data_IF_526096520939
#
_entry.id   IF_526096520939
#
_cell.length_a   1.000
_cell.length_b   1.000
_cell.length_c   1.000
_cell.angle_alpha   90.00
_cell.angle_beta   90.00
_cell.angle_gamma   90.00
#
_symmetry.space_group_name_H-M   'P 1'
#
loop_
_entity.id
_entity.type
_entity.pdbx_description
1 polymer ?
#
# COMPACT_ATOMS: atom_id res chain seq x y z
N UNK A 1 -17.51 16.00 -8.68
CA UNK A 1 -17.54 14.47 -8.51
C UNK A 1 -16.66 14.15 -7.84
N UNK A 2 -17.45 13.47 -6.73
CA UNK A 2 -17.25 13.42 -5.38
C UNK A 2 -15.97 11.11 -5.66
N UNK A 3 -16.61 10.66 -6.39
CA UNK A 3 -16.11 9.75 -7.06
C UNK A 3 -14.24 9.58 -7.54
N UNK A 4 -14.33 10.94 -8.65
CA UNK A 4 -13.44 10.99 -9.48
C UNK A 4 -12.25 11.39 -8.24
N UNK A 5 -13.02 12.62 -7.44
CA UNK A 5 -11.44 12.61 -6.31
C UNK A 5 -10.76 11.96 -5.66
N UNK A 6 -12.09 10.79 -5.20
CA UNK A 6 -11.24 9.60 -4.36
C UNK A 6 -10.45 8.83 -5.10
N UNK A 7 -11.15 8.76 -6.47
CA UNK A 7 -9.99 7.93 -7.18
C UNK A 7 -8.45 8.61 -7.61
N UNK A 8 -8.64 9.87 -7.68
CA UNK A 8 -7.20 10.76 -8.14
C UNK A 8 -6.32 10.87 -6.59
N UNK A 9 -6.88 10.76 -5.86
CA UNK A 9 -6.21 10.47 -4.51
C UNK A 9 -5.28 9.05 -4.09
N UNK A 10 -5.99 8.12 -4.57
CA UNK A 10 -5.64 7.02 -4.36
C UNK A 10 -4.15 6.71 -5.68
N UNK A 11 -4.83 7.17 -6.70
CA UNK A 11 -3.63 7.29 -8.42
C UNK A 11 -2.63 8.07 -7.54
N UNK A 12 -2.68 9.04 -6.31
CA UNK A 12 -1.60 9.70 -6.51
C UNK A 12 -0.89 9.22 -5.26
N UNK A 13 -1.50 8.19 -4.29
CA UNK A 13 -0.69 7.61 -3.68
C UNK A 13 0.24 6.24 -4.41
N UNK A 14 -0.65 5.92 -5.06
CA UNK A 14 -0.22 4.66 -5.96
C UNK A 14 1.13 5.11 -6.75
N UNK A 15 1.44 6.11 -7.37
CA UNK A 15 2.43 6.90 -7.94
C UNK A 15 3.40 7.28 -6.90
N UNK A 16 3.41 7.78 -5.80
CA UNK A 16 4.26 7.80 -5.04
C UNK A 16 4.66 6.44 -4.21
N UNK A 17 4.08 5.63 -3.84
CA UNK A 17 4.83 4.28 -4.10
C UNK A 17 5.25 3.77 -5.24
N UNK A 18 5.16 3.99 -5.92
CA UNK A 18 6.17 3.04 -7.47
C UNK A 18 6.99 3.97 -7.66
N UNK A 19 6.91 5.11 -7.16
CA UNK A 19 8.33 6.58 -7.74
C UNK A 19 9.56 5.71 -7.27
N UNK A 20 9.41 5.37 -5.48
CA UNK A 20 10.36 5.07 -4.80
C UNK A 20 11.20 6.64 -4.44
N UNK A 21 10.07 7.60 -4.39
CA UNK A 21 11.63 8.88 -4.18
C UNK A 21 10.84 9.52 -2.86
N UNK A 22 9.65 8.59 -2.49
CA UNK A 22 9.27 9.83 -1.35
C UNK A 22 8.69 8.20 -0.17
N UNK A 23 9.40 7.27 -0.13
CA UNK A 23 9.22 6.23 1.18
C UNK A 23 9.03 6.30 2.48
N UNK A 24 10.19 7.40 2.98
CA UNK A 24 10.14 8.17 4.48
C UNK A 24 9.05 9.36 4.45
N UNK A 25 7.87 9.05 3.55
CA UNK A 25 6.81 10.22 3.32
C UNK A 25 5.47 9.26 3.19
N UNK A 26 5.31 8.17 3.23
CA UNK A 26 4.63 7.52 2.84
C UNK A 26 3.79 7.18 4.53
N UNK A 27 2.19 7.69 4.41
CA UNK A 27 1.64 7.37 5.51
C UNK A 27 1.24 6.11 5.63
N UNK A 28 1.11 5.48 6.61
CA UNK A 28 0.81 3.75 7.06
C UNK A 28 -0.60 3.80 6.80
N UNK A 29 -1.41 4.55 6.88
CA UNK A 29 -2.75 4.30 6.64
C UNK A 29 -3.26 4.68 4.82
N UNK A 30 -2.08 5.21 4.24
CA UNK A 30 -2.27 5.33 3.12
C UNK A 30 -1.69 4.27 2.54
N UNK A 31 -0.58 3.62 2.49
CA UNK A 31 -0.31 2.55 2.15
C UNK A 31 -1.34 1.24 2.88
N UNK A 32 -2.29 0.67 3.92
CA UNK A 32 -2.65 -0.04 3.61
C UNK A 32 -3.90 0.31 2.84
N UNK A 33 -4.59 1.60 2.69
CA UNK A 33 -5.73 1.70 1.75
C UNK A 33 -5.35 1.46 0.63
N UNK A 34 -4.04 1.98 0.00
CA UNK A 34 -3.80 1.57 -1.51
C UNK A 34 -3.89 0.04 -1.51
N UNK A 35 -3.19 -0.92 -0.88
CA UNK A 35 -3.54 -2.45 -0.79
C UNK A 35 -4.91 -2.78 -0.66
N UNK A 36 -5.60 -2.50 0.39
CA UNK A 36 -7.22 -2.72 0.16
C UNK A 36 -7.77 -2.78 -1.38
N UNK A 37 -7.49 -1.52 -1.72
CA UNK A 37 -7.85 -1.20 -2.99
C UNK A 37 -7.44 -1.96 -4.52
N UNK A 38 -6.54 -2.41 -4.19
CA UNK A 38 -5.74 -2.86 -5.25
C UNK A 38 -6.10 -4.85 -5.11
N UNK A 39 -7.12 -5.09 -3.84
CA UNK A 39 -7.92 -6.12 -3.83
C UNK A 39 -6.72 -6.96 -2.84
N UNK A 40 -6.44 -6.49 -1.59
CA UNK A 40 -5.75 -7.41 -0.75
C UNK A 40 -6.83 -6.99 0.52
N UNK A 41 -6.71 -8.52 0.77
CA UNK A 41 -7.14 -8.99 2.29
C UNK A 41 -6.76 -8.10 3.71
N UNK A 42 -7.14 -8.01 4.47
CA UNK A 42 -6.73 -7.45 5.60
C UNK A 42 -6.67 -7.92 6.63
N UNK A 43 -6.03 -8.35 7.75
CA UNK A 43 -6.13 -9.06 8.69
C UNK A 43 -5.56 -8.43 10.11
N UNK A 44 -5.83 -7.79 11.05
CA UNK A 44 -5.65 -6.95 11.90
C UNK A 44 -5.19 -7.83 13.26
N UNK A 45 -3.91 -8.23 13.92
CA UNK A 45 -3.41 -8.53 15.31
C UNK A 45 -2.84 -7.16 15.93
N UNK A 46 -3.06 -6.75 17.12
CA UNK A 46 -2.74 -5.15 18.18
C UNK A 46 -2.32 -4.41 16.31
N UNK A 47 -1.30 -3.93 16.71
CA UNK A 47 -0.43 -2.95 15.52
C UNK A 47 -0.35 -3.77 14.56
N UNK A 48 -0.45 -5.00 14.30
CA UNK A 48 0.54 -5.76 13.31
C UNK A 48 -0.83 -5.81 12.16
N UNK A 49 -0.89 -5.77 10.84
CA UNK A 49 -1.77 -5.72 9.78
C UNK A 49 -1.23 -6.23 8.91
N UNK A 50 -1.56 -7.85 8.41
CA UNK A 50 -0.98 -8.89 7.41
C UNK A 50 -2.33 -8.56 6.38
N UNK A 51 -1.44 -8.93 5.22
CA UNK A 51 -1.85 -8.04 3.94
C UNK A 51 -2.20 -9.65 2.65
N UNK A 52 -2.92 -10.04 2.30
CA UNK A 52 -2.91 -11.13 0.90
C UNK A 52 -3.94 -11.00 -0.27
N UNK A 53 -3.66 -11.06 -1.34
CA UNK A 53 -4.15 -11.64 -2.23
C UNK A 53 -4.04 -12.97 -3.23
N UNK A 54 -5.45 -13.18 -3.65
CA UNK A 54 -5.64 -14.36 -4.62
C UNK A 54 -4.49 -14.07 -5.70
N UNK A 55 -3.76 -14.64 -5.88
CA UNK A 55 -2.55 -14.71 -7.34
C UNK A 55 -1.28 -14.10 -6.88
N UNK A 56 -1.03 -13.48 -5.21
CA UNK A 56 0.54 -12.72 -4.88
C UNK A 56 0.90 -14.40 -4.35
N UNK A 57 1.93 -14.46 -4.04
CA UNK A 57 2.51 -15.54 -3.34
C UNK A 57 3.15 -14.96 -2.50
N UNK A 58 3.28 -13.56 -1.64
CA UNK A 58 3.76 -13.21 -0.48
C UNK A 58 2.41 -12.48 0.17
N UNK A 59 2.94 -12.76 1.29
CA UNK A 59 2.17 -12.12 2.49
C UNK A 59 2.84 -10.99 2.45
N UNK A 60 2.11 -9.78 2.92
CA UNK A 60 2.24 -8.54 3.06
C UNK A 60 2.52 -8.11 4.80
N UNK A 61 3.54 -8.51 5.38
CA UNK A 61 3.43 -7.78 6.84
C UNK A 61 3.61 -6.37 7.45
N UNK A 62 3.13 -5.61 7.89
CA UNK A 62 3.17 -4.12 7.97
C UNK A 62 2.93 -3.57 9.38
N UNK A 63 3.79 -3.03 9.94
CA UNK A 63 3.36 -2.21 11.44
C UNK A 63 3.52 -0.68 10.93
N UNK A 64 2.92 -0.02 11.87
CA UNK A 64 3.53 1.57 11.88
C UNK A 64 4.29 2.08 12.59
N UNK A 65 5.17 3.16 12.22
CA UNK A 65 6.15 4.15 12.80
C UNK A 65 5.46 4.64 13.79
N UNK A 66 5.92 5.25 14.91
CA UNK A 66 5.78 6.56 15.40
C UNK A 66 5.06 7.42 14.39
N UNK A 67 4.08 8.35 14.99
CA UNK A 67 3.52 9.31 13.91
C UNK A 67 3.04 8.95 12.82
N UNK A 68 2.85 7.37 13.09
CA UNK A 68 1.53 6.90 11.69
C UNK A 68 1.97 6.69 10.35
N UNK A 69 3.49 6.77 10.10
CA UNK A 69 4.21 6.48 8.75
C UNK A 69 4.63 5.26 8.43
N UNK A 70 4.35 5.33 7.50
CA UNK A 70 5.07 3.55 6.78
C UNK A 70 6.60 3.56 6.94
N UNK A 71 7.23 1.59 7.31
CA UNK A 71 8.53 2.22 7.02
C UNK A 71 9.21 2.01 5.84
N UNK A 72 10.00 2.54 5.94
CA UNK A 72 10.58 3.07 4.39
C UNK A 72 10.71 1.69 3.37
N UNK A 73 11.46 0.77 4.38
CA UNK A 73 11.72 -0.49 3.96
C UNK A 73 10.56 -1.54 3.58
N UNK A 74 9.21 -1.34 4.05
CA UNK A 74 8.14 -1.39 3.70
C UNK A 74 7.16 -1.18 2.40
N UNK A 75 7.50 -0.25 2.44
CA UNK A 75 6.99 0.99 1.16
C UNK A 75 7.63 0.25 0.07
N UNK A 76 9.08 -0.37 0.24
CA UNK A 76 10.10 -0.14 -0.78
C UNK A 76 9.75 -1.96 -0.79
N UNK A 77 9.39 -2.70 -0.22
CA UNK A 77 8.67 -4.09 -0.18
C UNK A 77 7.68 -4.00 -0.99
N UNK A 78 6.52 -3.36 -0.71
CA UNK A 78 4.95 -3.26 -1.73
C UNK A 78 5.51 -2.82 -3.03
N UNK A 79 5.92 -1.69 -2.68
CA UNK A 79 6.14 -1.45 -4.66
C UNK A 79 6.95 -3.25 -5.43
N UNK A 80 7.97 -3.61 -4.70
CA UNK A 80 8.36 -4.79 -5.37
C UNK A 80 7.40 -5.43 -6.14
N UNK A 81 6.50 -5.72 -4.81
CA UNK A 81 5.37 -7.07 -5.02
C UNK A 81 4.41 -6.53 -6.25
N UNK A 82 4.33 -5.25 -6.11
CA UNK A 82 3.30 -4.44 -7.09
C UNK A 82 3.77 -4.82 -8.33
N UNK A 83 5.17 -4.12 -8.50
CA UNK A 83 5.86 -4.30 -9.57
C UNK A 83 5.88 -5.97 -10.31
N UNK A 84 5.70 -6.74 -9.39
CA UNK A 84 6.20 -8.09 -9.92
C UNK A 84 4.78 -8.76 -10.42
N UNK A 85 3.90 -8.00 -9.74
CA UNK A 85 2.40 -8.93 -10.16
C UNK A 85 1.73 -7.84 -11.66
N UNK A 86 2.08 -6.85 -11.45
CA UNK A 86 1.31 -6.00 -12.87
C UNK A 86 0.13 -5.33 -12.03
N UNK A 87 0.29 -4.94 -10.97
CA UNK A 87 -0.51 -4.15 -9.73
C UNK A 87 -0.29 -2.70 -10.00
N UNK A 88 -0.38 -1.85 -10.44
CA UNK A 88 0.79 -0.84 -10.92
C UNK A 88 -0.64 0.45 -11.35
N UNK A 89 -2.06 -0.40 -11.48
CA UNK A 89 -3.28 0.68 -11.71
C UNK A 89 -4.28 0.28 -10.81
N UNK A 90 -5.22 1.49 -10.51
CA UNK A 90 -6.00 1.12 -9.60
C UNK A 90 -7.28 0.35 -10.73
N UNK A 91 -7.79 -0.81 -10.01
CA UNK A 91 -9.20 -1.16 -10.79
C UNK A 91 -9.82 -0.03 -11.06
#
# INVERSE_FOLDING_TARGET
MKGDASVRQWDKILQRVLSGQADQYVRFADLLGLLVRLGFDERIRGDQHTLGKTGVREIIDLQPLNGGKAKAYQVEQVRAILRTYGLTKLP
#
